data_IF_252827256258
#
_entry.id   IF_252827256258
#
_cell.length_a   1.000
_cell.length_b   1.000
_cell.length_c   1.000
_cell.angle_alpha   90.00
_cell.angle_beta   90.00
_cell.angle_gamma   90.00
#
_symmetry.space_group_name_H-M   'P 1'
#
loop_
_entity.id
_entity.type
_entity.pdbx_description
1 polymer ?
#
# COMPACT_ATOMS: atom_id res chain seq x y z
N UNK A 1 -41.77 -16.65 31.53
CA UNK A 1 -40.35 -16.15 31.56
C UNK A 1 -38.95 -16.90 31.13
N UNK A 2 -38.85 -18.47 31.21
CA UNK A 2 -37.48 -19.15 30.76
C UNK A 2 -37.49 -18.95 28.97
N UNK A 3 -38.71 -18.94 28.35
CA UNK A 3 -39.05 -19.21 26.99
C UNK A 3 -38.44 -17.54 26.40
N UNK A 4 -38.35 -16.54 27.36
CA UNK A 4 -38.20 -14.92 26.88
C UNK A 4 -36.77 -14.95 27.04
N UNK A 5 -35.95 -15.48 28.30
CA UNK A 5 -34.83 -15.52 28.17
C UNK A 5 -33.85 -16.73 27.27
N UNK A 6 -34.35 -17.59 26.56
CA UNK A 6 -34.01 -18.45 25.51
C UNK A 6 -33.59 -17.53 24.34
N UNK A 7 -34.79 -16.83 24.15
CA UNK A 7 -34.87 -16.05 22.81
C UNK A 7 -33.51 -14.76 22.83
N UNK A 8 -33.92 -14.38 24.02
CA UNK A 8 -33.21 -13.55 24.53
C UNK A 8 -31.07 -13.59 24.29
N UNK A 9 -30.84 -14.92 24.48
CA UNK A 9 -29.37 -15.42 24.41
C UNK A 9 -29.13 -15.84 22.95
N UNK A 10 -30.15 -16.37 21.91
CA UNK A 10 -29.96 -16.44 20.57
C UNK A 10 -30.05 -15.56 19.55
N UNK A 11 -30.85 -14.02 20.31
CA UNK A 11 -30.48 -13.25 19.79
C UNK A 11 -29.10 -12.30 20.14
N UNK A 12 -28.79 -12.64 20.97
CA UNK A 12 -27.04 -12.20 21.29
C UNK A 12 -25.95 -12.91 20.85
N UNK A 13 -26.18 -13.91 20.80
CA UNK A 13 -25.46 -14.95 19.91
C UNK A 13 -25.23 -14.72 18.73
N UNK A 14 -26.80 -14.38 17.82
CA UNK A 14 -26.20 -13.75 16.49
C UNK A 14 -25.79 -12.79 16.35
N UNK A 15 -26.10 -11.92 17.08
CA UNK A 15 -25.30 -10.57 17.00
C UNK A 15 -24.23 -10.42 17.50
N UNK A 16 -23.55 -11.13 17.70
CA UNK A 16 -22.58 -11.43 18.51
C UNK A 16 -21.31 -11.80 17.11
N UNK A 17 -21.71 -12.92 16.86
CA UNK A 17 -21.18 -13.75 14.84
C UNK A 17 -21.54 -12.23 14.29
N UNK A 18 -22.27 -11.95 13.99
CA UNK A 18 -22.64 -10.98 12.93
C UNK A 18 -21.63 -9.57 13.25
N UNK A 19 -21.45 -9.40 14.63
CA UNK A 19 -20.18 -8.19 15.02
C UNK A 19 -19.05 -8.75 14.55
N UNK A 20 -18.90 -9.83 13.96
CA UNK A 20 -17.17 -10.62 13.90
C UNK A 20 -16.82 -11.30 15.14
N UNK A 21 -17.78 -11.84 16.33
CA UNK A 21 -17.21 -12.60 17.18
C UNK A 21 -17.49 -14.32 17.08
N UNK A 22 -17.03 -14.43 15.56
CA UNK A 22 -17.02 -15.99 14.80
C UNK A 22 -17.23 -16.97 16.30
N UNK A 23 -16.37 -16.85 16.74
CA UNK A 23 -16.13 -18.02 18.02
C UNK A 23 -16.81 -17.83 19.60
N UNK A 24 -17.64 -16.91 19.17
CA UNK A 24 -18.80 -17.01 20.35
C UNK A 24 -19.20 -17.97 20.46
N UNK A 25 -19.70 -18.80 21.29
CA UNK A 25 -21.17 -20.01 21.24
C UNK A 25 -22.20 -19.27 22.48
N UNK A 26 -23.56 -19.56 21.94
CA UNK A 26 -24.49 -19.66 22.56
C UNK A 26 -24.74 -20.75 23.58
N UNK A 27 -24.79 -20.02 25.03
CA UNK A 27 -24.89 -21.46 26.07
C UNK A 27 -25.95 -22.03 26.17
N UNK A 28 -26.17 -23.18 25.64
CA UNK A 28 -27.60 -24.25 25.53
C UNK A 28 -28.03 -24.71 26.77
N UNK A 29 -27.56 -24.52 28.16
CA UNK A 29 -28.04 -24.60 29.40
C UNK A 29 -29.46 -24.45 29.38
N UNK A 30 -30.06 -24.77 29.72
CA UNK A 30 -31.75 -24.52 30.15
C UNK A 30 -32.62 -24.54 28.61
N UNK A 31 -32.34 -24.58 27.47
CA UNK A 31 -32.87 -24.30 25.63
C UNK A 31 -33.64 -26.01 25.39
N UNK A 32 -34.86 -26.15 25.37
CA UNK A 32 -35.11 -26.91 24.61
C UNK A 32 -36.23 -26.91 23.58
N UNK A 33 -36.31 -27.43 22.77
CA UNK A 33 -37.13 -27.89 21.60
C UNK A 33 -36.33 -26.91 20.42
N UNK A 34 -37.29 -26.28 19.67
CA UNK A 34 -36.75 -25.40 18.90
C UNK A 34 -35.65 -24.08 18.77
N UNK A 35 -35.57 -24.00 20.49
CA UNK A 35 -34.64 -22.89 20.56
C UNK A 35 -33.64 -23.60 20.76
N UNK A 36 -33.02 -24.71 21.13
CA UNK A 36 -32.08 -25.55 21.56
C UNK A 36 -31.47 -26.06 19.68
N UNK A 37 -32.22 -26.26 18.92
CA UNK A 37 -31.74 -26.25 17.66
C UNK A 37 -31.34 -25.53 17.02
N UNK A 38 -32.06 -24.37 16.90
CA UNK A 38 -31.76 -23.08 16.37
C UNK A 38 -29.97 -22.84 17.04
N UNK A 39 -30.09 -22.91 18.40
CA UNK A 39 -28.80 -22.25 19.18
C UNK A 39 -27.47 -22.94 18.87
N UNK A 40 -28.08 -24.45 18.64
CA UNK A 40 -26.77 -25.75 17.46
C UNK A 40 -26.79 -25.54 16.45
N UNK A 41 -27.73 -24.74 15.84
CA UNK A 41 -27.42 -24.51 14.38
C UNK A 41 -26.25 -23.68 14.31
N UNK A 42 -26.48 -22.66 14.93
CA UNK A 42 -25.96 -21.14 15.43
C UNK A 42 -24.36 -21.22 15.41
N UNK A 43 -24.33 -22.34 16.64
CA UNK A 43 -22.89 -22.54 16.75
C UNK A 43 -22.53 -23.29 16.02
N UNK A 44 -22.61 -24.31 15.29
CA UNK A 44 -22.31 -24.82 13.97
C UNK A 44 -21.99 -23.49 13.03
N UNK A 45 -22.32 -22.55 12.79
CA UNK A 45 -22.31 -21.74 11.67
C UNK A 45 -20.98 -21.00 11.93
N UNK A 46 -21.07 -20.29 13.47
CA UNK A 46 -19.87 -19.90 14.00
C UNK A 46 -18.62 -20.79 13.68
N UNK A 47 -18.72 -22.11 14.62
CA UNK A 47 -17.81 -23.07 14.02
C UNK A 47 -16.86 -23.21 12.47
N UNK A 48 -18.40 -23.23 11.64
CA UNK A 48 -17.91 -23.14 10.19
C UNK A 48 -17.39 -22.01 9.51
N UNK A 49 -17.73 -20.92 10.18
CA UNK A 49 -17.05 -19.30 9.90
C UNK A 49 -15.46 -19.48 10.54
N UNK A 50 -15.21 -19.59 11.98
CA UNK A 50 -14.09 -20.01 11.93
C UNK A 50 -13.22 -20.33 11.78
N UNK A 51 -13.14 -21.33 11.50
CA UNK A 51 -12.76 -22.59 10.01
C UNK A 51 -12.40 -22.17 9.16
N UNK A 52 -13.32 -21.25 8.14
CA UNK A 52 -13.02 -20.71 7.07
C UNK A 52 -12.06 -19.15 7.23
N UNK A 53 -12.55 -18.83 8.26
CA UNK A 53 -11.47 -17.35 8.30
C UNK A 53 -9.95 -18.01 8.33
N UNK A 54 -9.37 -18.69 9.41
CA UNK A 54 -8.46 -19.85 10.05
C UNK A 54 -7.99 -19.81 8.23
N UNK A 55 -8.76 -21.19 7.59
CA UNK A 55 -8.21 -21.60 6.31
C UNK A 55 -7.95 -20.51 5.61
N UNK A 56 -8.52 -19.20 5.04
CA UNK A 56 -8.23 -18.25 4.43
C UNK A 56 -6.96 -17.67 4.99
N UNK A 57 -6.76 -17.05 6.25
CA UNK A 57 -5.67 -16.42 6.34
C UNK A 57 -4.90 -17.63 6.53
N UNK A 58 -4.26 -18.64 6.69
CA UNK A 58 -3.17 -19.68 6.60
C UNK A 58 -3.37 -19.87 4.99
N UNK A 59 -3.80 -19.79 4.56
CA UNK A 59 -3.54 -19.80 2.33
C UNK A 59 -3.08 -18.53 1.86
N UNK A 60 -3.39 -16.83 2.59
CA UNK A 60 -2.84 -15.75 2.61
C UNK A 60 -1.41 -16.14 3.11
N UNK A 61 -1.19 -16.79 3.69
CA UNK A 61 0.10 -16.63 4.60
C UNK A 61 0.79 -17.63 4.04
N UNK A 62 0.28 -19.09 3.05
CA UNK A 62 1.24 -19.85 2.28
C UNK A 62 1.84 -19.00 1.26
N UNK A 63 0.61 -18.29 0.42
CA UNK A 63 0.78 -17.46 -0.51
C UNK A 63 2.19 -16.60 -0.32
N UNK A 64 1.85 -15.65 0.49
CA UNK A 64 2.90 -14.65 0.63
C UNK A 64 4.58 -15.37 0.95
N UNK A 65 4.15 -16.36 1.75
CA UNK A 65 5.83 -17.61 1.84
C UNK A 65 6.21 -17.71 0.88
N UNK A 66 5.24 -18.47 -0.57
CA UNK A 66 5.72 -18.98 -1.49
C UNK A 66 6.45 -17.59 -2.29
N UNK A 67 5.57 -16.65 -2.50
CA UNK A 67 6.14 -15.55 -2.70
C UNK A 67 7.30 -14.91 -2.51
N UNK A 68 7.67 -14.74 -1.10
CA UNK A 68 8.76 -14.41 -0.84
C UNK A 68 10.08 -15.15 -0.91
N UNK A 69 9.77 -16.43 -1.14
CA UNK A 69 10.76 -17.53 -1.34
C UNK A 69 10.98 -17.63 -2.74
N UNK A 70 10.02 -17.63 -3.83
CA UNK A 70 10.67 -17.50 -5.05
C UNK A 70 10.80 -16.48 -5.43
N UNK A 71 10.52 -14.58 -5.01
CA UNK A 71 11.50 -13.87 -5.27
C UNK A 71 12.75 -13.52 -4.90
N UNK A 72 12.99 -14.44 -3.70
CA UNK A 72 14.30 -14.59 -3.29
C UNK A 72 15.50 -15.36 -4.11
N UNK A 73 14.93 -16.27 -4.71
CA UNK A 73 15.10 -17.64 -5.71
C UNK A 73 15.74 -17.06 -7.12
N UNK A 74 14.97 -16.09 -7.77
CA UNK A 74 14.65 -14.99 -8.33
C UNK A 74 15.87 -13.61 -8.66
N UNK A 75 15.83 -13.11 -7.17
CA UNK A 75 16.86 -11.71 -6.90
C UNK A 75 18.37 -12.51 -6.95
N UNK A 76 18.51 -13.65 -6.53
CA UNK A 76 20.17 -14.37 -6.86
C UNK A 76 20.59 -14.32 -8.05
N UNK A 77 20.13 -14.92 -9.28
CA UNK A 77 20.81 -15.11 -10.62
C UNK A 77 20.74 -13.56 -11.06
N UNK A 78 19.54 -12.72 -10.90
CA UNK A 78 19.51 -11.48 -11.54
C UNK A 78 19.89 -10.70 -10.82
N UNK A 79 20.89 -10.76 -10.18
CA UNK A 79 21.69 -9.83 -9.40
C UNK A 79 23.02 -10.16 -10.02
N UNK A 80 23.32 -11.48 -10.17
CA UNK A 80 24.43 -12.05 -10.80
C UNK A 80 24.47 -11.48 -12.47
N UNK A 81 23.44 -11.48 -13.31
CA UNK A 81 22.83 -11.09 -14.32
C UNK A 81 23.67 -9.43 -14.58
N UNK A 82 23.01 -8.94 -13.58
CA UNK A 82 23.41 -7.15 -13.60
C UNK A 82 24.64 -7.12 -13.27
N UNK A 83 25.36 -7.81 -12.44
CA UNK A 83 26.60 -7.42 -12.33
C UNK A 83 27.46 -8.04 -13.82
N UNK A 84 27.38 -9.31 -14.47
CA UNK A 84 28.01 -9.63 -15.77
C UNK A 84 27.99 -8.55 -16.43
N UNK A 85 26.51 -7.88 -17.04
CA UNK A 85 26.26 -6.60 -17.62
C UNK A 85 26.44 -5.85 -17.52
N UNK A 86 27.39 -5.04 -16.03
CA UNK A 86 28.02 -4.04 -15.68
C UNK A 86 29.45 -4.13 -16.11
N UNK A 87 30.02 -5.57 -15.70
CA UNK A 87 31.53 -6.19 -16.37
C UNK A 87 31.25 -5.65 -17.84
N UNK A 88 30.77 -6.38 -18.53
CA UNK A 88 31.02 -6.38 -19.76
C UNK A 88 30.81 -4.97 -20.87
N UNK A 89 30.01 -3.93 -19.54
CA UNK A 89 29.57 -2.69 -20.58
C UNK A 89 31.42 -1.94 -19.90
N UNK A 90 32.26 -2.11 -19.00
CA UNK A 90 33.49 -1.92 -18.76
C UNK A 90 35.03 -2.41 -19.65
N UNK A 91 34.47 -3.47 -20.53
CA UNK A 91 35.10 -3.59 -21.65
C UNK A 91 35.44 -3.07 -22.74
N UNK A 92 34.48 -2.04 -22.89
CA UNK A 92 34.70 -0.68 -23.76
C UNK A 92 34.35 -0.87 -24.90
N UNK A 93 33.57 -2.12 -25.49
CA UNK A 93 32.91 -2.66 -26.84
C UNK A 93 32.79 -1.46 -28.20
N UNK A 94 33.85 -1.71 -29.09
CA UNK A 94 34.12 -0.69 -30.45
C UNK A 94 32.52 -0.27 -30.70
N UNK A 95 31.91 -1.83 -31.13
CA UNK A 95 30.68 -2.03 -31.82
C UNK A 95 29.75 -1.37 -31.04
N UNK A 96 28.80 -0.61 -31.95
CA UNK A 96 27.96 0.34 -31.02
C UNK A 96 26.57 -0.63 -30.79
N UNK A 97 26.14 -1.97 -32.02
CA UNK A 97 25.48 -2.69 -31.74
C UNK A 97 25.53 -3.80 -30.36
N UNK A 98 26.52 -3.70 -29.69
CA UNK A 98 27.04 -4.95 -28.51
C UNK A 98 26.70 -4.04 -27.28
N UNK A 99 26.83 -2.31 -27.40
CA UNK A 99 26.89 -1.51 -26.70
C UNK A 99 25.30 -1.12 -26.23
N UNK A 100 24.62 -1.11 -27.50
CA UNK A 100 23.09 -1.07 -27.41
C UNK A 100 22.67 -1.83 -27.02
N UNK A 101 23.08 -3.03 -27.06
CA UNK A 101 22.55 -4.74 -26.54
C UNK A 101 22.73 -5.30 -25.05
N UNK A 102 24.09 -4.44 -24.58
CA UNK A 102 24.05 -4.20 -23.31
C UNK A 102 23.33 -3.65 -22.31
N UNK A 103 23.55 -2.16 -22.87
CA UNK A 103 21.95 -1.72 -22.07
C UNK A 103 20.88 -1.47 -22.31
N UNK A 104 20.45 -2.38 -22.92
CA UNK A 104 18.99 -3.09 -22.73
C UNK A 104 18.74 -4.58 -22.11
N UNK A 105 19.62 -4.78 -21.92
CA UNK A 105 20.11 -6.20 -20.71
C UNK A 105 20.16 -5.53 -19.88
N UNK A 106 20.87 -4.43 -19.33
CA UNK A 106 20.80 -3.81 -18.43
C UNK A 106 19.32 -3.45 -17.80
N UNK A 107 19.05 -2.29 -18.61
CA UNK A 107 17.62 -1.90 -18.66
C UNK A 107 16.20 -3.52 -17.96
N UNK A 108 16.42 -4.03 -18.92
CA UNK A 108 15.37 -5.35 -18.47
C UNK A 108 15.73 -6.14 -17.04
N UNK A 109 16.88 -6.23 -16.76
CA UNK A 109 17.55 -6.46 -16.03
C UNK A 109 16.68 -6.23 -14.48
N UNK A 110 17.44 -4.60 -14.86
CA UNK A 110 17.08 -4.47 -13.20
C UNK A 110 15.51 -3.59 -12.90
N UNK A 111 14.56 -3.70 -14.31
CA UNK A 111 13.29 -3.77 -14.32
C UNK A 111 12.52 -5.20 -13.71
N UNK A 112 12.72 -6.38 -14.26
CA UNK A 112 12.93 -7.75 -13.73
C UNK A 112 12.85 -7.63 -11.99
N UNK A 113 14.19 -6.93 -11.79
CA UNK A 113 14.45 -6.69 -10.07
C UNK A 113 13.20 -6.02 -9.29
N UNK A 114 13.17 -4.73 -9.95
CA UNK A 114 11.82 -3.88 -9.42
C UNK A 114 10.50 -4.59 -9.53
N UNK A 115 10.50 -5.43 -10.87
CA UNK A 115 9.05 -6.29 -10.67
C UNK A 115 8.72 -7.25 -9.80
N UNK A 116 10.00 -8.06 -9.14
CA UNK A 116 9.99 -9.20 -8.01
C UNK A 116 10.14 -8.10 -6.68
N UNK A 117 10.73 -7.11 -6.81
CA UNK A 117 10.67 -6.35 -5.38
C UNK A 117 9.66 -5.86 -5.18
N UNK A 118 8.86 -5.50 -5.75
CA UNK A 118 7.34 -5.30 -5.85
C UNK A 118 6.44 -5.93 -5.57
N UNK A 119 6.49 -6.95 -6.14
CA UNK A 119 5.38 -8.83 -6.23
C UNK A 119 5.74 -8.86 -4.49
N UNK A 120 7.06 -9.04 -3.77
CA UNK A 120 7.04 -8.90 -2.91
C UNK A 120 6.56 -8.49 -1.53
N UNK A 121 6.98 -7.15 -1.94
CA UNK A 121 6.46 -5.93 -1.26
C UNK A 121 4.86 -6.26 -1.04
N UNK A 122 4.25 -5.90 -2.33
CA UNK A 122 2.54 -6.07 -2.41
C UNK A 122 2.36 -7.32 -1.52
N UNK A 123 2.55 -8.91 -1.56
CA UNK A 123 2.59 -9.73 -0.56
C UNK A 123 2.50 -9.89 0.34
N UNK A 124 3.73 -8.80 1.17
CA UNK A 124 3.89 -8.85 2.89
C UNK A 124 2.88 -7.58 3.31
N UNK A 125 2.07 -6.60 2.16
CA UNK A 125 1.88 -5.38 3.02
C UNK A 125 0.05 -5.97 2.70
N UNK A 126 0.18 -7.04 2.05
CA UNK A 126 -1.30 -7.68 1.97
C UNK A 126 -1.96 -8.49 3.28
N UNK A 127 -0.62 -9.56 3.53
CA UNK A 127 -0.51 -10.18 4.31
C UNK A 127 -0.72 -9.75 6.07
N UNK A 128 -0.27 -8.23 5.66
CA UNK A 128 0.21 -8.15 7.28
C UNK A 128 1.30 -7.83 7.90
N UNK A 129 1.94 -8.91 7.07
CA UNK A 129 3.58 -9.19 7.66
C UNK A 129 4.55 -8.06 7.21
N UNK A 130 4.27 -6.63 7.78
CA UNK A 130 4.98 -5.80 8.05
C UNK A 130 5.39 -5.20 8.98
N UNK A 131 6.30 -5.38 9.59
CA UNK A 131 7.30 -4.09 10.46
C UNK A 131 7.07 -3.20 10.15
N UNK A 132 6.53 -2.11 11.65
CA UNK A 132 6.66 -0.61 11.11
C UNK A 132 7.73 0.21 12.20
N UNK A 133 8.25 0.76 11.84
CA UNK A 133 8.81 1.58 12.68
C UNK A 133 8.37 2.98 12.98
N UNK A 134 7.29 2.88 13.88
CA UNK A 134 6.18 4.29 14.01
C UNK A 134 7.22 5.66 14.60
N UNK A 135 7.36 7.05 14.08
CA UNK A 135 7.86 7.68 14.61
C UNK A 135 7.19 9.47 14.28
N UNK A 136 7.68 10.21 15.19
CA UNK A 136 7.39 11.66 14.31
C UNK A 136 7.94 11.91 13.27
N UNK A 137 7.43 12.13 12.30
CA UNK A 137 7.82 12.45 10.81
C UNK A 137 7.84 13.43 10.50
N UNK A 138 7.92 14.47 9.84
CA UNK A 138 8.14 15.56 9.53
C UNK A 138 8.15 15.01 7.86
N UNK A 139 6.61 15.27 7.45
CA UNK A 139 6.19 15.14 6.34
C UNK A 139 6.56 16.46 5.05
N UNK A 140 6.99 17.35 5.50
CA UNK A 140 7.41 19.05 4.95
C UNK A 140 8.88 18.32 4.34
N UNK A 141 9.36 17.78 5.02
CA UNK A 141 10.93 17.40 4.72
C UNK A 141 10.98 16.54 4.27
N UNK A 142 10.42 15.30 4.00
CA UNK A 142 10.03 14.04 3.71
C UNK A 142 9.47 14.44 2.39
N UNK A 143 8.48 15.10 1.60
CA UNK A 143 8.21 15.76 1.11
C UNK A 143 9.64 16.10 -0.43
N UNK A 144 10.38 17.52 0.34
CA UNK A 144 11.48 17.62 -0.67
C UNK A 144 12.01 16.81 -0.89
N UNK A 145 12.43 15.85 0.22
CA UNK A 145 13.41 15.19 0.02
C UNK A 145 13.33 13.99 -1.13
N UNK A 146 12.22 13.45 -1.50
CA UNK A 146 11.50 12.48 -2.41
C UNK A 146 11.57 13.29 -3.64
N UNK A 147 10.72 14.42 -3.60
CA UNK A 147 11.19 15.37 -4.80
C UNK A 147 12.24 15.46 -5.82
N UNK A 148 13.15 16.15 -4.79
CA UNK A 148 14.40 16.15 -4.99
C UNK A 148 14.98 14.46 -5.78
N UNK A 149 14.54 13.56 -5.22
CA UNK A 149 15.36 12.33 -6.29
C UNK A 149 14.48 12.16 -7.49
N UNK A 150 13.53 12.91 -7.74
CA UNK A 150 12.78 12.76 -8.87
C UNK A 150 12.41 13.96 -10.00
N UNK A 151 13.29 14.99 -9.63
CA UNK A 151 13.79 16.07 -10.49
C UNK A 151 14.17 15.79 -12.03
N UNK A 152 14.98 14.94 -12.10
CA UNK A 152 15.57 14.38 -13.09
C UNK A 152 14.92 13.67 -13.93
N UNK A 153 14.05 13.06 -13.73
CA UNK A 153 12.89 12.16 -13.84
C UNK A 153 11.82 12.98 -14.91
N UNK A 154 11.30 14.33 -14.10
CA UNK A 154 10.19 15.04 -14.53
C UNK A 154 10.89 16.03 -15.19
N UNK A 155 11.87 16.51 -15.27
CA UNK A 155 12.94 17.64 -16.42
C UNK A 155 12.91 16.67 -17.58
N UNK A 156 13.34 15.10 -17.56
CA UNK A 156 13.03 14.41 -19.03
C UNK A 156 11.76 14.47 -19.43
N UNK A 157 11.07 14.61 -18.85
CA UNK A 157 9.55 14.91 -19.19
C UNK A 157 9.45 16.44 -20.13
N UNK A 158 9.88 17.31 -19.45
CA UNK A 158 9.48 18.83 -19.61
C UNK A 158 8.66 18.52 -18.37
N UNK A 159 8.40 18.11 -17.46
CA UNK A 159 7.79 17.83 -16.42
C UNK A 159 7.87 19.26 -15.17
N UNK A 160 7.02 20.34 -14.87
CA UNK A 160 7.10 21.17 -13.58
C UNK A 160 6.50 20.60 -12.60
N UNK A 161 7.10 21.07 -11.76
CA UNK A 161 6.43 20.64 -10.43
C UNK A 161 6.32 21.53 -9.88
N UNK A 162 5.16 21.97 -9.06
CA UNK A 162 4.99 23.25 -8.38
C UNK A 162 4.37 22.71 -6.88
N UNK A 163 5.18 23.37 -5.65
CA UNK A 163 4.86 22.52 -4.67
C UNK A 163 4.54 23.89 -3.62
N UNK A 164 3.57 23.68 -3.07
CA UNK A 164 3.04 24.46 -1.84
C UNK A 164 2.96 24.01 -0.74
N UNK A 165 4.02 23.45 0.15
CA UNK A 165 4.30 23.38 1.32
C UNK A 165 4.31 24.36 2.67
N UNK A 166 3.41 24.36 3.76
CA UNK A 166 3.96 25.13 4.69
C UNK A 166 5.26 25.14 5.04
N UNK A 167 5.51 26.53 5.63
CA UNK A 167 7.13 26.80 6.44
C UNK A 167 7.00 26.39 7.54
N UNK A 168 5.61 25.77 8.40
CA UNK A 168 6.01 25.31 9.77
C UNK A 168 6.14 23.65 9.46
N UNK A 169 6.89 22.57 10.17
CA UNK A 169 6.76 21.14 10.24
C UNK A 169 5.39 20.76 10.33
N UNK A 170 5.15 20.19 9.12
CA UNK A 170 3.89 19.17 9.43
C UNK A 170 3.84 17.53 9.52
N UNK A 171 4.09 17.51 11.28
CA UNK A 171 4.15 15.96 11.76
C UNK A 171 3.04 15.21 11.45
N UNK A 172 3.41 14.19 11.08
CA UNK A 172 2.86 12.54 11.27
C UNK A 172 3.34 11.64 12.16
N UNK A 173 2.34 10.38 12.44
CA UNK A 173 3.12 9.76 13.15
C UNK A 173 3.11 8.23 12.48
N UNK A 174 4.19 7.80 11.66
CA UNK A 174 4.57 6.83 10.36
C UNK A 174 5.74 6.45 10.56
N UNK A 175 6.14 5.19 9.70
CA UNK A 175 7.65 5.26 8.87
C UNK A 175 8.07 5.82 8.47
N UNK A 176 9.23 6.31 8.21
CA UNK A 176 9.52 7.51 7.15
C UNK A 176 9.98 6.42 5.94
N UNK A 177 10.50 4.87 6.37
CA UNK A 177 11.01 4.16 4.63
C UNK A 177 9.64 3.62 3.89
N UNK A 178 8.47 3.31 4.95
CA UNK A 178 7.63 3.17 4.27
C UNK A 178 6.77 4.00 3.79
N UNK A 179 6.70 5.66 4.43
CA UNK A 179 5.94 6.68 3.61
C UNK A 179 6.71 7.05 2.63
N UNK A 180 8.50 7.33 2.22
CA UNK A 180 9.25 7.42 1.23
C UNK A 180 8.50 6.59 0.39
N UNK A 181 8.28 5.06 0.38
CA UNK A 181 8.29 4.32 -0.87
C UNK A 181 6.44 4.57 -1.37
N UNK A 182 5.90 5.32 -0.18
CA UNK A 182 4.33 6.06 -0.87
C UNK A 182 4.52 6.86 -1.75
N UNK A 183 5.23 8.14 -1.18
CA UNK A 183 5.74 9.47 -2.08
C UNK A 183 6.76 8.69 -3.69
N UNK A 184 7.23 7.79 -3.37
CA UNK A 184 8.20 7.71 -4.85
C UNK A 184 7.04 6.98 -5.46
N UNK A 185 6.17 5.92 -5.09
CA UNK A 185 5.42 5.46 -5.80
C UNK A 185 4.31 6.43 -6.83
N UNK A 186 4.23 7.15 -5.98
CA UNK A 186 2.97 8.17 -6.58
C UNK A 186 4.00 9.34 -7.94
N UNK A 187 4.95 9.82 -7.09
CA UNK A 187 5.35 10.81 -7.77
C UNK A 187 6.42 9.78 -9.32
N UNK A 188 6.87 8.62 -9.19
CA UNK A 188 7.28 7.82 -10.20
C UNK A 188 5.32 7.60 -11.15
N UNK A 189 4.68 7.14 -10.49
CA UNK A 189 3.00 7.57 -11.45
C UNK A 189 2.96 8.98 -12.33
N UNK A 190 3.36 9.93 -11.36
CA UNK A 190 2.87 11.35 -12.12
C UNK A 190 3.86 11.37 -13.37
N UNK A 191 5.35 10.99 -13.12
CA UNK A 191 6.80 11.16 -13.96
C UNK A 191 6.71 10.50 -15.46
N UNK A 192 5.73 8.82 -15.13
CA UNK A 192 5.02 7.99 -16.26
C UNK A 192 4.04 8.62 -17.25
N UNK A 193 2.72 9.24 -16.07
CA UNK A 193 1.82 9.40 -17.07
C UNK A 193 1.25 10.88 -17.41
N UNK A 194 1.91 11.76 -16.33
CA UNK A 194 1.48 12.85 -16.86
C UNK A 194 1.88 13.08 -18.29
N UNK A 195 0.67 14.25 -18.53
CA UNK A 195 1.32 14.80 -19.98
C UNK A 195 2.71 15.63 -19.82
N UNK A 196 2.92 15.10 -21.17
CA UNK A 196 4.45 15.88 -21.64
C UNK A 196 4.25 17.48 -21.11
N UNK A 197 5.29 18.32 -20.84
CA UNK A 197 4.76 19.82 -20.77
C UNK A 197 3.98 20.42 -19.64
N UNK A 198 3.72 19.63 -18.82
CA UNK A 198 2.58 19.84 -18.15
C UNK A 198 3.36 20.42 -17.14
N UNK A 199 2.18 20.39 -16.15
CA UNK A 199 2.48 20.91 -14.27
C UNK A 199 2.08 19.65 -13.38
N UNK A 200 2.89 19.09 -12.46
CA UNK A 200 2.42 18.32 -11.51
C UNK A 200 2.24 19.12 -10.07
N UNK A 201 1.39 19.06 -9.40
CA UNK A 201 1.32 20.08 -8.16
C UNK A 201 1.05 19.21 -6.85
N UNK A 202 1.76 19.60 -6.00
CA UNK A 202 1.98 19.16 -4.81
C UNK A 202 1.70 19.96 -3.79
N UNK A 203 0.47 20.02 -2.82
CA UNK A 203 -0.16 20.88 -2.36
C UNK A 203 0.27 19.96 -0.39
N UNK A 204 0.47 20.64 0.43
CA UNK A 204 0.25 19.60 1.71
C UNK A 204 -0.17 20.95 2.82
N UNK A 205 -1.19 20.80 3.60
CA UNK A 205 -1.82 21.15 4.06
C UNK A 205 -2.06 20.95 5.93
N UNK A 206 -2.05 21.12 6.71
CA UNK A 206 -2.33 20.70 8.22
C UNK A 206 -3.68 21.61 8.38
N UNK A 207 -4.01 20.89 8.69
CA UNK A 207 -5.42 21.28 9.85
C UNK A 207 -5.40 20.91 11.01
N UNK A 208 -5.76 21.41 12.15
CA UNK A 208 -6.14 21.41 13.39
C UNK A 208 -5.55 20.14 13.78
N UNK A 209 -6.34 18.72 13.53
CA UNK A 209 -6.95 17.07 13.82
C UNK A 209 -5.77 16.44 12.09
N UNK A 210 -5.95 17.21 11.26
CA UNK A 210 -5.38 15.92 10.70
C UNK A 210 -4.26 17.04 9.19
N UNK A 211 -2.95 15.90 8.66
CA UNK A 211 -1.92 16.47 7.83
C UNK A 211 -2.59 15.93 6.23
N UNK A 212 -2.81 16.58 5.44
CA UNK A 212 -3.06 16.21 3.95
C UNK A 212 -2.37 16.93 2.78
N UNK A 213 -1.56 15.35 2.45
CA UNK A 213 -0.62 15.78 1.29
C UNK A 213 -1.83 15.55 -0.10
N UNK A 214 -1.56 16.23 -1.47
CA UNK A 214 -2.48 16.19 -2.27
C UNK A 214 -1.46 16.31 -3.52
N UNK A 215 -1.34 14.97 -4.53
CA UNK A 215 -0.19 15.27 -5.52
C UNK A 215 -1.58 14.72 -6.82
N UNK A 216 -1.03 15.96 -7.57
CA UNK A 216 -2.09 15.85 -9.00
C UNK A 216 -1.75 16.10 -10.40
N UNK A 217 -2.28 15.68 -10.93
CA UNK A 217 -1.50 15.91 -12.63
C UNK A 217 -2.34 15.71 -13.92
N UNK A 218 -2.28 16.28 -14.46
CA UNK A 218 -3.13 16.04 -16.06
C UNK A 218 -2.54 14.67 -17.01
N UNK A 219 -2.96 13.64 -17.00
CA UNK A 219 -2.62 12.44 -17.38
C UNK A 219 -2.71 12.47 -19.14
N UNK A 220 -1.38 11.41 -19.46
CA UNK A 220 -1.23 11.71 -20.85
C UNK A 220 -2.67 11.35 -22.06
N UNK A 221 -2.66 10.16 -21.56
CA UNK A 221 -4.40 9.19 -21.73
C UNK A 221 -5.30 9.38 -20.82
N UNK A 222 -6.25 9.33 -21.25
CA UNK A 222 -7.47 9.76 -20.94
C UNK A 222 -7.71 8.53 -19.80
N UNK A 223 -8.02 8.81 -18.54
CA UNK A 223 -8.36 7.96 -17.85
C UNK A 223 -9.94 7.62 -17.80
N UNK A 224 -10.17 6.14 -18.13
CA UNK A 224 -11.56 5.81 -18.83
C UNK A 224 -11.85 4.53 -17.58
N UNK A 225 -11.10 4.31 -16.81
CA UNK A 225 -11.03 3.50 -15.59
C UNK A 225 -11.54 4.39 -14.35
N UNK A 226 -11.98 3.27 -13.31
CA UNK A 226 -12.59 3.79 -11.92
C UNK A 226 -11.37 3.97 -11.17
N UNK A 227 -11.23 4.88 -10.07
CA UNK A 227 -10.40 5.00 -9.45
C UNK A 227 -9.62 3.51 -8.41
N UNK A 228 -11.23 2.74 -7.91
CA UNK A 228 -10.54 1.71 -7.41
C UNK A 228 -10.41 0.35 -8.31
N UNK A 229 -10.68 0.24 -9.65
CA UNK A 229 -9.77 -0.40 -10.63
C UNK A 229 -8.19 0.22 -10.24
N UNK A 230 -7.89 1.41 -10.59
CA UNK A 230 -6.81 1.48 -10.42
C UNK A 230 -6.01 1.10 -9.41
N UNK A 231 -6.35 1.28 -7.94
CA UNK A 231 -5.77 0.88 -7.14
C UNK A 231 -5.69 -0.87 -6.72
N UNK A 232 -6.79 -1.66 -7.67
CA UNK A 232 -6.51 -2.69 -7.76
C UNK A 232 -5.25 -3.31 -8.33
N UNK A 233 -4.57 -4.63 -7.32
CA UNK A 233 -3.78 -5.04 -7.85
C UNK A 233 -3.78 -5.69 -9.37
N UNK A 234 -2.64 -5.29 -9.97
CA UNK A 234 -1.95 -6.06 -11.46
C UNK A 234 -3.03 -5.32 -12.14
N UNK A 235 -3.77 -4.29 -12.55
CA UNK A 235 -4.29 -3.76 -13.16
C UNK A 235 -3.71 -2.46 -13.87
N UNK A 236 -3.95 -2.20 -15.20
CA UNK A 236 -3.29 -1.07 -15.81
C UNK A 236 -4.67 -0.94 -16.51
N UNK A 237 -4.43 0.46 -16.87
CA UNK A 237 -5.30 1.03 -17.61
C UNK A 237 -4.72 0.37 -19.03
N UNK A 238 -5.85 0.03 -20.31
CA UNK A 238 -5.22 -0.76 -21.41
C UNK A 238 -4.69 0.22 -22.10
N UNK A 239 -4.47 1.40 -22.25
CA UNK A 239 -3.27 2.23 -22.89
C UNK A 239 -1.78 1.63 -22.13
N UNK A 240 -2.08 1.21 -21.10
CA UNK A 240 -0.79 1.21 -20.12
C UNK A 240 0.06 0.16 -20.28
N UNK A 241 -0.27 -0.58 -21.19
CA UNK A 241 -0.22 -1.77 -21.63
C UNK A 241 1.38 -2.22 -22.21
N UNK A 242 1.68 -0.94 -22.62
CA UNK A 242 3.32 -0.79 -23.36
C UNK A 242 4.19 0.21 -22.67
N UNK A 243 3.60 0.74 -21.37
CA UNK A 243 4.49 1.62 -20.59
C UNK A 243 4.90 0.76 -19.60
N UNK A 244 6.21 1.33 -19.22
CA UNK A 244 6.88 0.29 -18.15
C UNK A 244 6.36 0.33 -16.81
N UNK A 245 6.42 -0.83 -16.03
CA UNK A 245 5.54 -0.97 -14.46
C UNK A 245 5.13 -1.77 -13.96
N UNK A 246 5.26 -2.22 -13.12
CA UNK A 246 4.32 -3.47 -12.28
C UNK A 246 2.78 -3.67 -12.25
N UNK A 247 2.15 -2.33 -12.48
CA UNK A 247 0.82 -1.84 -12.09
C UNK A 247 0.73 -2.18 -10.26
N UNK A 248 1.68 -2.21 -9.80
CA UNK A 248 0.92 -2.58 -8.13
C UNK A 248 1.76 -1.58 -7.52
N UNK A 249 2.38 -0.38 -7.82
CA UNK A 249 2.66 1.01 -7.43
C UNK A 249 1.77 1.60 -6.17
N UNK A 250 0.66 2.28 -6.91
CA UNK A 250 -0.96 2.44 -6.30
C UNK A 250 -1.32 1.47 -4.84
N UNK A 251 -1.03 0.31 -5.52
CA UNK A 251 -1.97 -0.34 -4.68
C UNK A 251 -1.29 -0.85 -3.43
N UNK A 252 0.42 -0.88 -3.44
CA UNK A 252 1.66 -0.59 -2.86
C UNK A 252 1.14 0.75 -1.84
N UNK A 253 1.16 1.87 -2.47
CA UNK A 253 1.18 3.19 -1.96
C UNK A 253 -0.22 3.22 -0.39
N UNK A 254 -1.13 2.52 -1.37
CA UNK A 254 -2.58 2.64 -0.89
C UNK A 254 -2.52 1.48 0.99
N UNK A 255 -2.08 0.31 0.26
CA UNK A 255 -1.80 -0.12 1.38
C UNK A 255 -1.10 0.29 2.68
N UNK A 256 0.47 0.54 2.17
CA UNK A 256 1.12 1.12 3.00
C UNK A 256 0.62 2.28 3.83
N UNK A 257 -0.19 3.21 2.74
CA UNK A 257 -0.77 4.64 3.59
C UNK A 257 -1.77 3.64 4.83
N UNK A 258 -2.58 2.89 4.72
CA UNK A 258 -3.69 2.36 5.61
C UNK A 258 -2.83 1.67 6.85
N UNK A 259 -1.96 1.05 6.65
CA UNK A 259 -1.26 0.53 7.49
C UNK A 259 -0.33 1.11 8.58
N UNK A 260 -0.34 2.70 8.32
CA UNK A 260 0.30 3.18 9.22
C UNK A 260 -0.77 4.14 9.63
N UNK A 261 -2.07 3.79 9.85
CA UNK A 261 -3.35 4.43 9.98
C UNK A 261 -3.84 5.64 9.28
N UNK A 262 -3.10 6.01 7.94
CA UNK A 262 -3.51 7.16 7.28
C UNK A 262 -4.48 6.76 6.48
N UNK A 263 -5.24 7.49 5.59
CA UNK A 263 -6.16 7.25 4.54
C UNK A 263 -5.07 7.73 3.05
N UNK A 264 -5.86 6.64 2.43
CA UNK A 264 -5.56 7.11 0.63
C UNK A 264 -6.77 7.30 0.02
N UNK A 265 -6.52 8.17 -1.15
CA UNK A 265 -7.76 8.27 -2.15
C UNK A 265 -7.29 8.65 -3.39
N UNK A 266 -7.95 8.05 -3.72
CA UNK A 266 -7.56 8.16 -5.85
C UNK A 266 -8.96 9.00 -6.32
N UNK A 267 -8.59 10.26 -6.94
CA UNK A 267 -9.52 10.75 -7.85
C UNK A 267 -9.65 10.63 -9.20
N UNK A 268 -10.31 10.42 -9.76
CA UNK A 268 -10.28 10.55 -11.65
C UNK A 268 -11.41 11.53 -12.01
N UNK A 269 -11.02 12.17 -12.65
CA UNK A 269 -12.03 13.38 -13.32
C UNK A 269 -11.42 13.62 -14.67
N UNK A 270 -12.34 13.47 -15.64
CA UNK A 270 -11.76 13.20 -16.95
C UNK A 270 -10.29 12.58 -16.79
N UNK A 271 -9.35 14.03 -17.76
CA UNK A 271 -7.53 13.52 -17.58
C UNK A 271 -6.96 13.71 -16.24
N UNK A 272 -7.64 14.43 -15.26
CA UNK A 272 -7.14 14.80 -14.21
C UNK A 272 -6.73 14.23 -13.11
N UNK A 273 -5.94 13.32 -12.80
CA UNK A 273 -5.27 12.37 -11.68
C UNK A 273 -4.52 13.09 -10.06
N UNK A 274 -5.46 12.57 -9.45
CA UNK A 274 -5.39 13.81 -7.68
C UNK A 274 -5.28 12.23 -7.26
N UNK A 275 -4.35 12.23 -6.23
CA UNK A 275 -4.18 11.43 -4.99
C UNK A 275 -4.24 12.28 -3.59
N UNK A 276 -4.67 12.19 -2.64
CA UNK A 276 -5.00 12.17 -1.67
C UNK A 276 -4.81 11.45 -0.45
N UNK A 277 -3.51 11.67 0.23
CA UNK A 277 -3.01 10.87 1.79
C UNK A 277 -3.50 12.30 2.66
N UNK A 278 -4.12 11.32 3.78
CA UNK A 278 -4.19 12.12 5.11
C UNK A 278 -3.49 11.23 6.16
N UNK A 279 -3.42 11.51 6.88
CA UNK A 279 -3.45 11.45 8.07
C UNK A 279 -3.12 12.11 9.83
N UNK A 280 -3.77 11.90 10.52
CA UNK A 280 -4.11 12.53 11.86
C UNK A 280 -2.75 12.63 12.47
N UNK A 281 -3.11 14.55 12.98
CA UNK A 281 -1.67 14.84 13.74
C UNK A 281 -1.63 14.15 14.79
N UNK A 282 -0.70 14.13 15.16
CA UNK A 282 0.01 13.58 16.44
C UNK A 282 -0.93 14.06 17.80
N UNK A 283 -1.23 13.35 18.71
CA UNK A 283 -1.66 14.07 20.02
C UNK A 283 -0.11 14.34 20.57
N UNK A 284 0.00 14.89 21.08
CA UNK A 284 1.32 15.54 21.95
C UNK A 284 1.14 14.59 23.17
N UNK A 285 1.96 13.27 23.37
CA UNK A 285 1.91 12.82 24.69
C UNK A 285 2.39 13.79 25.52
N UNK A 286 1.26 13.95 26.66
CA UNK A 286 1.83 14.61 27.70
C UNK A 286 2.98 13.73 28.68
N UNK A 287 4.06 13.84 28.36
CA UNK A 287 5.41 12.98 29.55
C UNK A 287 4.62 13.08 30.52
N UNK A 288 4.52 11.98 31.18
CA UNK A 288 4.08 11.98 32.38
C UNK A 288 5.76 11.85 32.88
N UNK A 289 6.29 12.86 33.14
CA UNK A 289 7.58 13.16 34.74
C UNK A 289 6.97 12.69 35.75
N UNK A 290 6.67 11.39 36.25
CA UNK A 290 7.01 10.79 37.29
C UNK A 290 8.02 11.06 37.64
N UNK A 291 7.74 12.43 38.49
CA UNK A 291 9.11 12.53 39.75
C UNK A 291 9.04 11.77 40.61
N UNK A 292 10.21 11.32 40.93
CA UNK A 292 10.69 10.17 41.61
C UNK A 292 11.16 10.78 42.65
N UNK A 293 9.75 11.33 43.61
CA UNK A 293 10.74 11.73 44.97
C UNK A 293 11.05 10.54 45.83
N UNK A 294 12.68 10.70 46.22
CA UNK A 294 13.33 9.85 46.94
C UNK A 294 12.78 9.76 48.65
#
# INVERSE_FOLDING_TARGET
MRRAIGRARIIKGVKAIADGQVDYQIPLNGLKGGQLEAAVSINKIGDGLDRAVEESVKNERLKTDLITNVSHDIKTPLTSIINYVDLLKREDFEDPKIRNYLQVLEEKAYRLKTLTEDVVEASKVSSGNISLEMMNLNLVELVNQTSAEFEEKFEARNLKMIMNLPTEPATIYADGRRMWRVLANVFNNAAKYAMEGSRVYVDLVQTGEEVQLTIKNVSEQPLNISADELTERFIRGDVSRSTEGSGLGLSIAQNLTKLQGGKFELYLDGDLFKVLIRFPVPKETEDVYQEVEQ
#
